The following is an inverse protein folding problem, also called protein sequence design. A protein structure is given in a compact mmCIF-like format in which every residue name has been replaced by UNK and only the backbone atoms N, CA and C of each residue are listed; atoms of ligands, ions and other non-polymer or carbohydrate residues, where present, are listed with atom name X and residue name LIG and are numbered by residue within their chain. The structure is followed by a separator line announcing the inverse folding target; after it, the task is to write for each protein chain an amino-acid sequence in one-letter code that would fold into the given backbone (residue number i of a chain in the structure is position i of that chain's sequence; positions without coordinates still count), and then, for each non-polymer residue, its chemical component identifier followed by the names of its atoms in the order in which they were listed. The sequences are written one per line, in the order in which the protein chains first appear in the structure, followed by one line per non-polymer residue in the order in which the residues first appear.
data_IF_006999074789
#
_entry.id   IF_006999074789
#
_cell.length_a   1.000
_cell.length_b   1.000
_cell.length_c   1.000
_cell.angle_alpha   90.00
_cell.angle_beta   90.00
_cell.angle_gamma   90.00
#
_symmetry.space_group_name_H-M   'P 1'
#
loop_
_entity.id
_entity.type
_entity.pdbx_description
1 polymer ?
#
# COMPACT_ATOMS: atom_id res chain seq x y z
N UNK A 1 -1.57 -30.38 4.31
CA UNK A 1 -1.22 -30.74 3.22
C UNK A 1 -1.21 -29.15 2.74
N UNK A 2 -2.69 -28.85 1.75
CA UNK A 2 -2.54 -27.65 1.86
C UNK A 2 -2.84 -26.52 2.86
N UNK A 3 -3.34 -26.52 3.97
CA UNK A 3 -3.16 -26.06 5.32
C UNK A 3 -1.36 -25.25 5.87
N UNK A 4 -0.95 -26.52 5.75
CA UNK A 4 0.55 -26.48 6.13
C UNK A 4 0.87 -25.64 4.45
N UNK A 5 1.14 -25.90 3.77
CA UNK A 5 1.20 -24.54 2.88
C UNK A 5 1.38 -23.42 2.51
N UNK A 6 -0.28 -23.54 2.98
CA UNK A 6 -0.34 -21.69 3.34
C UNK A 6 0.09 -21.69 4.04
N UNK A 7 0.28 -22.15 5.48
CA UNK A 7 0.25 -21.36 6.87
C UNK A 7 2.66 -21.05 6.26
N UNK A 8 3.00 -21.99 5.66
CA UNK A 8 4.38 -21.70 5.40
C UNK A 8 4.52 -20.48 4.41
N UNK A 9 3.42 -20.22 3.41
CA UNK A 9 3.21 -19.37 2.50
C UNK A 9 3.72 -17.90 3.13
N UNK A 10 2.21 -17.94 4.17
CA UNK A 10 2.25 -16.65 4.94
C UNK A 10 3.28 -16.45 5.47
N UNK A 11 4.01 -17.38 6.30
CA UNK A 11 5.02 -17.06 7.31
C UNK A 11 6.06 -16.01 6.76
N UNK A 12 6.47 -17.03 5.34
CA UNK A 12 7.33 -16.36 4.17
C UNK A 12 7.20 -14.77 4.14
N UNK A 13 5.66 -14.06 3.81
CA UNK A 13 5.31 -13.44 3.68
C UNK A 13 5.35 -12.48 4.60
N UNK A 14 5.21 -12.35 6.03
CA UNK A 14 5.21 -12.24 6.95
C UNK A 14 6.96 -11.71 7.17
N UNK A 15 7.71 -12.54 7.17
CA UNK A 15 8.98 -12.37 7.29
C UNK A 15 10.02 -11.17 6.46
N UNK A 16 8.61 -11.23 4.94
CA UNK A 16 9.37 -10.11 3.71
C UNK A 16 9.06 -8.81 4.30
N UNK A 17 8.28 -8.47 5.18
CA UNK A 17 7.26 -7.33 5.45
C UNK A 17 7.30 -6.80 6.66
N UNK A 18 9.07 -7.52 7.93
CA UNK A 18 9.06 -7.17 8.90
C UNK A 18 10.21 -6.17 9.14
N UNK A 19 9.50 -5.31 9.97
CA UNK A 19 10.17 -3.54 10.29
C UNK A 19 11.01 -4.25 10.94
N UNK A 20 12.50 -3.49 10.10
CA UNK A 20 13.87 -4.08 11.07
C UNK A 20 14.49 -2.56 11.35
N UNK A 21 15.20 -2.53 12.37
CA UNK A 21 15.19 -0.96 13.52
C UNK A 21 14.67 -0.95 14.93
N UNK A 22 15.80 -0.44 15.53
CA UNK A 22 14.91 0.06 17.12
C UNK A 22 15.02 1.73 17.35
N UNK A 23 14.88 2.01 16.44
CA UNK A 23 14.61 3.89 16.67
C UNK A 23 13.51 3.99 17.19
N UNK A 24 13.92 5.34 17.87
CA UNK A 24 12.65 5.79 18.56
C UNK A 24 11.56 5.93 17.77
N UNK A 25 11.46 6.75 16.29
CA UNK A 25 11.18 6.62 15.24
C UNK A 25 10.54 5.82 15.17
N UNK A 26 11.33 4.31 14.52
CA UNK A 26 10.50 3.13 14.15
C UNK A 26 9.78 2.71 15.29
N UNK A 27 10.28 2.76 16.85
CA UNK A 27 9.32 2.29 17.66
C UNK A 27 7.59 2.95 17.88
N UNK A 28 7.76 4.70 17.59
CA UNK A 28 6.69 5.48 17.01
C UNK A 28 5.77 5.11 16.39
N UNK A 29 6.47 4.68 14.78
CA UNK A 29 5.58 3.97 14.35
C UNK A 29 4.86 2.31 14.41
N UNK A 30 5.35 1.46 14.79
CA UNK A 30 5.07 0.20 15.44
C UNK A 30 3.92 0.50 16.40
N UNK A 31 4.02 1.30 17.27
CA UNK A 31 2.44 1.94 18.27
C UNK A 31 1.82 2.33 17.24
N UNK A 32 2.01 3.32 16.07
CA UNK A 32 0.64 4.00 15.91
C UNK A 32 0.09 2.46 14.58
N UNK A 33 0.40 1.88 14.60
CA UNK A 33 0.42 0.60 13.78
C UNK A 33 -0.72 -0.34 14.63
N UNK A 34 0.25 -0.88 15.86
CA UNK A 34 -0.72 -1.37 16.53
C UNK A 34 -2.36 -0.84 17.53
N UNK A 35 -1.96 0.55 17.48
CA UNK A 35 -3.22 0.98 17.55
C UNK A 35 -4.49 1.26 16.66
N UNK A 36 -4.08 1.28 15.33
CA UNK A 36 -4.65 2.15 14.29
C UNK A 36 -5.48 0.12 13.30
N UNK A 37 -4.48 -0.18 13.32
CA UNK A 37 -4.75 -1.58 12.38
C UNK A 37 -6.10 -2.25 13.47
N UNK A 38 -6.28 -2.30 14.70
CA UNK A 38 -7.28 -3.08 14.97
C UNK A 38 -8.92 -1.89 14.56
N UNK A 39 -8.52 -0.97 13.41
CA UNK A 39 -9.83 -0.58 12.97
C UNK A 39 -9.67 -0.62 11.73
N UNK A 40 -10.85 -0.13 11.14
CA UNK A 40 -11.22 0.26 9.48
C UNK A 40 -11.05 1.23 9.01
N UNK A 41 -10.30 2.63 10.08
CA UNK A 41 -9.85 4.20 9.67
C UNK A 41 -8.98 3.62 8.42
N UNK A 42 -9.22 5.02 7.40
CA UNK A 42 -8.43 5.04 6.70
C UNK A 42 -7.25 6.15 6.55
N UNK A 43 -5.80 4.83 6.43
CA UNK A 43 -4.36 5.66 6.49
C UNK A 43 -3.79 6.05 5.65
N UNK A 44 -3.06 7.46 5.89
CA UNK A 44 -2.44 8.17 4.62
C UNK A 44 -1.09 7.98 5.36
N UNK A 45 -0.17 7.13 4.45
CA UNK A 45 0.98 6.77 4.66
C UNK A 45 2.25 8.12 3.92
N UNK A 46 2.90 8.99 4.62
CA UNK A 46 3.73 9.69 4.08
C UNK A 46 5.65 9.28 4.78
N UNK A 47 6.22 9.75 3.08
CA UNK A 47 7.37 9.63 3.23
C UNK A 47 9.03 9.84 2.44
N UNK A 48 9.68 10.05 2.27
CA UNK A 48 10.30 9.90 0.89
C UNK A 48 10.46 8.46 0.28
N UNK A 49 10.83 8.81 -1.14
CA UNK A 49 10.68 6.85 -1.82
C UNK A 49 11.92 5.92 -0.66
N UNK A 50 11.35 4.82 -0.66
CA UNK A 50 12.46 3.67 -0.39
C UNK A 50 12.39 3.84 1.47
N UNK A 51 11.60 4.60 1.75
CA UNK A 51 11.73 4.62 3.72
C UNK A 51 11.28 3.59 4.48
N UNK A 52 10.10 2.81 3.36
CA UNK A 52 9.53 1.97 3.72
C UNK A 52 7.85 2.37 4.29
N UNK A 53 7.01 2.77 2.88
CA UNK A 53 5.71 3.18 3.34
C UNK A 53 5.16 1.51 3.00
N UNK A 54 5.85 0.83 2.71
CA UNK A 54 4.80 -0.66 1.45
C UNK A 54 4.62 -1.34 2.81
N UNK A 55 5.89 -1.26 4.26
CA UNK A 55 5.78 -2.00 5.00
C UNK A 55 4.63 -1.58 6.11
N UNK A 56 5.04 -0.74 6.26
CA UNK A 56 3.74 -0.14 7.32
C UNK A 56 2.32 -0.32 7.20
N UNK A 57 2.22 -0.64 5.83
CA UNK A 57 0.96 -0.84 4.75
C UNK A 57 0.44 -2.30 5.01
N UNK A 58 1.59 -3.33 4.84
CA UNK A 58 1.39 -4.51 5.20
C UNK A 58 0.97 -4.77 6.60
N UNK A 59 1.88 -4.24 7.71
CA UNK A 59 1.68 -4.51 9.09
C UNK A 59 0.47 -4.00 9.53
N UNK A 60 -0.04 -2.99 8.77
CA UNK A 60 -1.55 -2.35 9.44
C UNK A 60 -2.75 -3.14 9.18
N UNK A 61 -2.36 -4.67 7.86
CA UNK A 61 -3.30 -5.04 7.22
C UNK A 61 -3.29 -6.24 7.94
N UNK A 62 -1.58 -6.76 8.47
CA UNK A 62 -1.31 -8.70 9.00
C UNK A 62 -2.02 -7.96 10.68
N UNK A 63 -2.04 -6.58 10.97
CA UNK A 63 -2.61 -6.77 12.63
C UNK A 63 -3.55 -6.75 12.74
N UNK A 64 -4.71 -6.42 11.06
CA UNK A 64 -6.26 -5.99 11.45
C UNK A 64 -7.14 -7.27 11.68
N UNK A 65 -8.30 -7.10 11.66
CA UNK A 65 -9.47 -7.85 11.73
C UNK A 65 -9.47 -8.38 9.78
N UNK A 66 -8.64 -8.03 9.65
CA UNK A 66 -8.88 -8.56 7.68
C UNK A 66 -7.81 -8.69 7.23
N UNK A 67 -6.81 -9.37 8.20
CA UNK A 67 -5.62 -9.95 7.62
C UNK A 67 -5.54 -11.34 7.60
N UNK A 68 -6.83 -11.96 7.47
CA UNK A 68 -7.51 -13.42 6.70
C UNK A 68 -7.95 -13.24 5.25
N UNK A 69 -7.97 -11.66 4.74
CA UNK A 69 -8.29 -11.57 3.67
C UNK A 69 -7.76 -10.76 2.65
N UNK A 70 -7.90 -10.84 1.60
CA UNK A 70 -7.02 -10.21 0.49
C UNK A 70 -6.31 -8.43 0.97
N UNK A 71 -5.19 -8.76 0.28
CA UNK A 71 -4.62 -7.41 0.68
C UNK A 71 -4.13 -6.99 -1.03
N UNK A 72 -4.53 -6.29 -1.55
CA UNK A 72 -4.27 -6.02 -3.11
C UNK A 72 -3.68 -4.65 -3.26
N UNK A 73 -2.39 -4.60 -3.83
CA UNK A 73 -1.53 -3.62 -4.14
C UNK A 73 -1.93 -3.07 -5.25
N UNK A 74 -1.89 -1.80 -5.42
CA UNK A 74 -1.83 -0.58 -6.98
C UNK A 74 -1.03 0.10 -6.48
N UNK A 75 0.37 0.23 -6.65
CA UNK A 75 1.18 1.35 -7.34
C UNK A 75 0.99 1.97 -8.51
N UNK A 76 -0.04 3.22 -8.38
CA UNK A 76 -0.36 4.67 -9.28
C UNK A 76 0.43 4.98 -9.90
N UNK A 77 1.68 5.25 -9.60
CA UNK A 77 2.76 5.60 -10.70
C UNK A 77 3.21 4.75 -11.88
N UNK A 78 3.22 3.00 -11.25
CA UNK A 78 3.79 2.44 -12.78
C UNK A 78 2.41 2.00 -13.43
N UNK A 79 1.50 2.71 -13.53
CA UNK A 79 0.35 2.47 -14.17
C UNK A 79 0.19 3.55 -14.89
N UNK A 80 -0.37 3.86 -16.43
CA UNK A 80 -0.78 4.68 -17.26
C UNK A 80 -1.88 5.40 -17.07
N UNK A 81 -2.05 6.55 -17.13
CA UNK A 81 -3.18 7.40 -16.37
C UNK A 81 -4.46 6.87 -17.23
N UNK A 82 -4.22 6.04 -18.43
CA UNK A 82 -5.12 6.29 -19.30
C UNK A 82 -5.84 4.73 -18.63
N UNK A 83 -4.71 4.15 -18.04
CA UNK A 83 -5.16 2.59 -18.12
C UNK A 83 -5.75 2.64 -16.42
N UNK A 84 -5.73 3.29 -15.42
CA UNK A 84 -5.29 3.54 -13.83
C UNK A 84 -6.75 3.41 -13.95
N UNK A 85 -7.92 3.90 -13.98
CA UNK A 85 -9.46 3.73 -14.07
C UNK A 85 -10.10 2.43 -14.06
N UNK A 86 -9.70 1.75 -15.10
CA UNK A 86 -9.51 0.63 -16.05
C UNK A 86 -9.15 -1.06 -14.38
N UNK A 87 -7.99 -0.77 -13.95
CA UNK A 87 -7.62 -1.15 -13.15
C UNK A 87 -8.08 -1.09 -11.81
N UNK A 88 -8.64 0.05 -11.31
CA UNK A 88 -9.34 0.38 -10.04
C UNK A 88 -10.44 -0.09 -10.32
N UNK A 89 -11.38 -0.30 -11.59
CA UNK A 89 -12.86 -0.07 -11.13
C UNK A 89 -13.47 -1.22 -12.11
N UNK A 90 -12.43 -1.81 -12.75
CA UNK A 90 -13.01 -2.34 -13.85
C UNK A 90 -13.27 -2.23 -14.97
N UNK A 91 -13.85 -2.64 -16.40
CA UNK A 91 -14.43 -2.64 -17.35
C UNK A 91 -15.59 -3.98 -17.97
N UNK A 92 -16.63 -3.51 -18.13
CA UNK A 92 -17.26 -4.31 -19.35
C UNK A 92 -16.54 -4.99 -20.58
N UNK A 93 -17.30 -5.63 -20.98
CA UNK A 93 -16.71 -6.26 -22.65
C UNK A 93 -17.03 -5.17 -23.45
N UNK A 94 -16.58 -4.14 -24.45
CA UNK A 94 -16.54 -3.50 -25.66
C UNK A 94 -16.79 -2.01 -25.09
N UNK A 95 -16.26 -1.74 -23.55
CA UNK A 95 -16.24 -0.70 -23.57
C UNK A 95 -15.41 0.17 -24.00
N UNK A 96 -14.31 0.07 -24.11
CA UNK A 96 -13.14 0.87 -25.07
C UNK A 96 -12.68 -0.50 -26.31
N UNK A 97 -11.79 0.14 -27.00
CA UNK A 97 -11.16 -0.82 -28.38
C UNK A 97 -10.43 -1.72 -28.05
N UNK A 98 -10.00 -2.06 -26.96
CA UNK A 98 -8.96 -2.81 -26.30
C UNK A 98 -9.72 -3.54 -25.22
N UNK A 99 -11.00 -3.44 -25.05
CA UNK A 99 -11.99 -4.25 -23.60
C UNK A 99 -12.52 -5.75 -24.71
N UNK A 100 -12.18 -6.58 -24.85
CA UNK A 100 -12.24 -7.80 -25.42
C UNK A 100 -12.97 -9.12 -24.47
N UNK A 101 -12.83 -8.83 -22.97
CA UNK A 101 -13.13 -9.43 -22.15
C UNK A 101 -13.94 -8.61 -21.34
N UNK A 102 -14.86 -8.81 -20.25
CA UNK A 102 -14.92 -8.24 -18.34
C UNK A 102 -13.91 -8.41 -17.95
N UNK A 103 -13.57 -7.25 -17.29
CA UNK A 103 -12.30 -7.22 -16.20
C UNK A 103 -13.19 -6.67 -15.01
N UNK A 104 -12.53 -7.48 -13.95
CA UNK A 104 -12.67 -6.91 -12.48
C UNK A 104 -11.92 -5.59 -12.08
N UNK A 105 -12.11 -4.79 -11.34
CA UNK A 105 -11.55 -3.86 -11.18
C UNK A 105 -11.29 -4.29 -9.54
N UNK A 106 -9.43 -3.46 -9.28
CA UNK A 106 -8.70 -3.72 -7.57
C UNK A 106 -9.68 -3.45 -6.83
N UNK A 107 -10.89 -2.56 -6.22
CA UNK A 107 -11.80 -2.71 -5.73
C UNK A 107 -12.73 -4.04 -5.43
N UNK A 108 -12.92 -4.17 -6.20
CA UNK A 108 -14.03 -5.38 -6.77
C UNK A 108 -13.24 -6.42 -5.99
N UNK A 109 -12.02 -6.47 -6.26
CA UNK A 109 -10.94 -7.81 -5.99
C UNK A 109 -10.42 -7.71 -4.77
N UNK A 110 -10.61 -5.95 -3.83
CA UNK A 110 -10.44 -5.98 -2.22
C UNK A 110 -11.26 -6.13 -1.42
N UNK A 111 -12.47 -6.54 -1.81
CA UNK A 111 -13.94 -6.24 -1.43
C UNK A 111 -13.62 -7.99 0.29
N UNK A 112 -13.84 -7.27 1.22
CA UNK A 112 -13.65 -7.83 2.23
C UNK A 112 -12.28 -7.69 2.30
N UNK A 113 -11.45 -7.01 2.34
CA UNK A 113 -10.34 -6.66 2.57
C UNK A 113 -9.38 -5.75 2.58
N UNK A 114 -7.99 -5.29 2.01
CA UNK A 114 -7.56 -4.54 2.04
C UNK A 114 -7.01 -4.03 0.61
N UNK A 115 -7.34 -2.41 0.49
CA UNK A 115 -6.80 -2.00 -0.59
C UNK A 115 -5.90 -0.84 -0.52
N UNK A 116 -4.26 -1.49 -1.34
CA UNK A 116 -3.41 -0.51 -0.74
C UNK A 116 -2.76 0.36 -2.22
N UNK A 117 -3.21 1.97 -2.23
CA UNK A 117 -3.18 2.66 -3.02
C UNK A 117 -1.47 3.56 -2.92
N UNK A 118 -0.37 2.84 -3.16
CA UNK A 118 0.69 3.50 -3.37
C UNK A 118 0.98 4.75 -4.28
N UNK A 119 1.53 5.50 -4.12
CA UNK A 119 2.40 7.08 -4.72
C UNK A 119 0.58 7.03 -5.15
N UNK A 120 -0.31 7.43 -4.25
CA UNK A 120 -1.77 8.17 -5.14
C UNK A 120 -1.58 9.74 -5.37
N UNK A 121 -0.67 9.93 -5.08
CA UNK A 121 -0.59 11.59 -5.16
C UNK A 121 -0.14 11.87 -7.04
N UNK A 122 0.12 10.83 -7.93
CA UNK A 122 0.20 10.08 -8.96
C UNK A 122 -0.74 10.37 -9.83
N UNK A 123 -1.94 9.89 -9.20
CA UNK A 123 -3.19 9.79 -10.00
C UNK A 123 -3.85 10.83 -10.31
N UNK A 124 -4.52 10.91 -11.83
CA UNK A 124 -5.22 11.49 -12.60
C UNK A 124 -6.24 11.91 -11.64
N UNK A 125 -6.54 13.36 -12.00
CA UNK A 125 -7.77 13.99 -11.32
C UNK A 125 -9.27 13.36 -11.30
N UNK A 126 -9.04 12.68 -12.92
CA UNK A 126 -10.29 11.81 -13.26
C UNK A 126 -10.57 10.53 -12.21
N UNK A 127 -9.49 10.30 -12.25
CA UNK A 127 -9.32 8.68 -11.25
C UNK A 127 -9.28 9.15 -9.85
N UNK A 128 -8.93 10.52 -9.45
CA UNK A 128 -8.90 11.21 -8.10
C UNK A 128 -10.68 11.13 -7.19
N UNK A 129 -11.42 11.31 -8.42
CA UNK A 129 -12.88 12.46 -8.33
C UNK A 129 -13.48 10.54 -8.19
N UNK A 130 -13.14 9.29 -9.25
CA UNK A 130 -13.64 8.13 -8.85
C UNK A 130 -13.36 7.34 -7.42
N UNK A 131 -12.38 7.81 -6.87
CA UNK A 131 -11.79 7.31 -5.98
C UNK A 131 -12.31 7.92 -4.87
N UNK A 132 -12.87 8.88 -4.96
CA UNK A 132 -13.66 9.73 -3.71
C UNK A 132 -14.94 9.10 -3.90
N UNK A 133 -14.91 9.16 -4.57
CA UNK A 133 -17.06 8.22 -4.93
C UNK A 133 -17.36 7.11 -4.36
N UNK A 134 -15.98 6.32 -4.58
CA UNK A 134 -15.72 4.81 -3.94
C UNK A 134 -15.97 5.18 -2.10
N UNK A 135 -15.03 6.01 -2.08
CA UNK A 135 -15.21 5.93 -0.50
C UNK A 135 -16.18 6.46 0.27
N UNK A 136 -16.90 7.73 -0.50
CA UNK A 136 -17.75 7.94 -0.03
C UNK A 136 -18.94 7.22 0.00
N UNK A 137 -19.83 6.55 -1.16
CA UNK A 137 -20.86 5.57 -1.08
C UNK A 137 -20.49 3.96 -1.34
N UNK A 138 -19.25 3.78 -1.01
CA UNK A 138 -18.78 2.08 -0.65
C UNK A 138 -19.13 1.37 -1.26
N UNK A 139 -19.19 2.10 -3.10
CA UNK A 139 -20.08 1.65 -4.18
C UNK A 139 -19.02 1.63 -5.47
N UNK A 140 -18.83 1.09 -6.46
CA UNK A 140 -18.30 1.52 -7.85
C UNK A 140 -19.28 1.40 -8.71
N UNK A 141 -18.79 1.35 -10.16
CA UNK A 141 -19.58 0.84 -11.15
C UNK A 141 -18.01 0.67 -12.48
N UNK A 142 -18.07 -0.47 -13.26
CA UNK A 142 -17.23 -0.52 -14.25
C UNK A 142 -17.21 0.72 -15.22
N UNK A 143 -16.47 0.15 -15.82
CA UNK A 143 -16.30 1.15 -16.80
C UNK A 143 -17.29 0.60 -18.00
N UNK A 144 -18.16 1.44 -18.59
CA UNK A 144 -19.01 1.60 -19.77
C UNK A 144 -20.60 0.42 -19.01
N UNK A 145 -20.88 0.46 -17.80
CA UNK A 145 -21.77 0.15 -16.74
C UNK A 145 -22.46 1.11 -16.06
N UNK A 146 -23.47 1.04 -16.07
CA UNK A 146 -24.48 1.97 -14.60
C UNK A 146 -24.75 1.57 -14.20
N UNK A 147 -24.42 0.28 -13.46
CA UNK A 147 -24.56 -0.84 -12.55
C UNK A 147 -23.68 -0.57 -11.63
N UNK A 148 -24.31 -0.48 -9.95
CA UNK A 148 -23.50 -0.06 -8.83
C UNK A 148 -23.30 -1.37 -8.64
N UNK A 149 -21.65 -1.64 -7.73
CA UNK A 149 -21.57 -2.71 -6.83
C UNK A 149 -20.81 -2.17 -5.73
N UNK A 150 -21.46 -2.94 -4.58
CA UNK A 150 -21.50 -2.49 -3.18
C UNK A 150 -19.96 -2.88 -2.69
N UNK A 151 -19.39 -2.52 -2.50
CA UNK A 151 -18.11 -2.88 -1.90
C UNK A 151 -17.51 -2.39 -0.13
N UNK A 152 -16.61 -3.29 0.50
CA UNK A 152 -16.37 -3.37 1.59
C UNK A 152 -14.60 -3.75 1.58
N UNK A 153 -14.27 -2.09 1.62
CA UNK A 153 -12.98 -2.34 1.37
C UNK A 153 -12.15 -0.86 2.43
N UNK A 154 -11.48 -1.61 3.44
CA UNK A 154 -9.93 -0.84 3.97
C UNK A 154 -9.29 -0.10 3.24
N UNK A 155 -8.98 1.09 2.89
CA UNK A 155 -8.05 1.77 2.14
C UNK A 155 -7.11 2.03 3.29
N UNK A 156 -6.03 1.63 2.33
CA UNK A 156 -4.29 2.71 3.02
C UNK A 156 -4.37 3.37 1.53
N UNK A 157 -3.89 4.52 1.75
CA UNK A 157 -2.99 5.30 1.04
C UNK A 157 -1.43 5.46 1.06
N UNK A 158 -0.66 5.36 0.12
CA UNK A 158 1.19 6.25 0.41
C UNK A 158 1.15 6.99 -0.76
N UNK A 159 2.43 8.02 -0.43
CA UNK A 159 2.99 9.06 -1.31
C UNK A 159 3.93 10.03 -0.56
N UNK A 160 5.19 10.13 -1.79
CA UNK A 160 6.48 10.49 -1.11
C UNK A 160 6.09 12.13 -1.69
N UNK A 161 4.96 12.52 -2.31
CA UNK A 161 4.55 13.81 -2.38
C UNK A 161 3.67 14.72 -0.93
N UNK A 162 4.22 16.04 -0.75
CA UNK A 162 3.60 16.76 -0.50
C UNK A 162 1.89 17.03 -0.94
N UNK A 163 1.18 16.85 -0.76
CA UNK A 163 -0.12 16.52 -0.98
C UNK A 163 -0.96 17.84 -0.86
N UNK A 164 -0.41 18.85 0.23
CA UNK A 164 -1.18 20.30 0.11
C UNK A 164 -0.42 21.02 -0.95
N UNK A 165 0.58 20.35 -1.12
CA UNK A 165 1.29 21.81 -2.22
C UNK A 165 0.44 21.33 -3.89
N UNK A 166 0.24 19.69 -3.91
CA UNK A 166 0.23 19.49 -4.63
C UNK A 166 -1.58 19.93 -4.86
N UNK A 167 -2.56 19.89 -3.88
CA UNK A 167 -3.51 21.02 -3.41
C UNK A 167 -3.41 22.22 -4.35
N UNK A 168 -2.68 22.76 -3.80
CA UNK A 168 -2.37 24.13 -3.95
C UNK A 168 -1.75 24.32 -5.76
N UNK A 169 -1.18 23.33 -6.00
CA UNK A 169 -0.97 23.38 -7.70
C UNK A 169 -2.05 23.04 -9.12
N UNK A 170 -3.54 22.47 -8.24
CA UNK A 170 -4.66 22.08 -8.50
C UNK A 170 -4.69 20.41 -9.30
N UNK A 171 -3.13 19.97 -8.60
CA UNK A 171 -2.52 18.50 -9.15
C UNK A 171 -3.64 17.28 -8.55
N UNK A 172 -3.99 17.34 -7.23
CA UNK A 172 -4.38 16.61 -6.22
C UNK A 172 -6.06 17.22 -5.36
N UNK A 173 -6.63 16.75 -5.38
CA UNK A 173 -8.22 17.25 -4.81
C UNK A 173 -7.96 16.94 -3.56
N UNK A 174 -8.44 18.33 -2.87
CA UNK A 174 -8.56 18.42 -1.40
C UNK A 174 -9.79 17.09 -0.95
N UNK A 175 -11.00 17.31 -1.46
CA UNK A 175 -11.63 16.66 -0.77
C UNK A 175 -11.39 14.96 -0.77
N UNK A 176 -10.56 14.52 -1.67
CA UNK A 176 -10.02 12.97 -1.57
C UNK A 176 -8.79 13.22 -0.27
N UNK A 177 -8.12 14.30 -0.10
CA UNK A 177 -6.89 14.65 0.69
C UNK A 177 -8.01 14.33 2.37
N UNK A 178 -8.69 15.38 2.32
CA UNK A 178 -9.51 14.68 3.61
C UNK A 178 -10.62 13.69 4.04
N UNK A 179 -10.60 12.78 2.92
CA UNK A 179 -11.30 12.02 2.68
C UNK A 179 -10.35 10.74 3.15
N UNK A 180 -8.29 10.35 2.62
CA UNK A 180 -7.92 9.64 2.98
C UNK A 180 -7.11 9.90 4.21
N UNK A 181 -6.85 11.30 4.29
CA UNK A 181 -5.75 11.20 5.89
C UNK A 181 -6.68 11.60 7.14
N UNK A 182 -7.28 10.56 7.46
CA UNK A 182 -8.07 10.15 8.77
C UNK A 182 -6.43 10.01 9.82
N UNK A 183 -5.90 9.15 9.28
CA UNK A 183 -4.40 9.24 10.61
C UNK A 183 -3.57 8.85 9.34
N UNK A 184 -2.71 10.34 10.08
CA UNK A 184 -1.42 10.07 9.37
C UNK A 184 -0.45 9.59 9.98
N UNK A 185 0.77 8.54 9.10
CA UNK A 185 1.75 8.11 9.46
C UNK A 185 2.80 8.59 8.54
N UNK A 186 3.93 9.30 9.35
CA UNK A 186 5.24 9.84 8.55
C UNK A 186 6.23 8.59 8.99
N UNK A 187 6.73 8.06 8.05
CA UNK A 187 7.72 7.49 7.84
C UNK A 187 9.18 8.30 7.34
N UNK A 188 10.04 8.31 8.26
CA UNK A 188 11.26 9.24 8.11
C UNK A 188 12.03 8.66 7.24
N UNK A 189 13.18 8.75 6.44
CA UNK A 189 13.80 8.62 5.79
C UNK A 189 14.99 8.38 6.51
N UNK A 190 15.68 7.00 5.94
CA UNK A 190 17.06 6.33 6.89
C UNK A 190 18.11 7.19 7.32
N UNK A 191 18.32 8.22 6.74
CA UNK A 191 19.38 9.03 7.03
C UNK A 191 19.07 10.07 8.68
N UNK A 192 17.89 10.34 8.91
CA UNK A 192 17.16 10.67 10.10
C UNK A 192 16.67 9.17 11.29
N UNK A 193 17.09 8.57 10.97
CA UNK A 193 17.57 7.13 11.63
C UNK A 193 18.47 6.06 11.57
N UNK A 194 19.94 6.84 11.87
CA UNK A 194 21.22 6.28 11.59
C UNK A 194 21.13 4.98 12.32
N UNK A 195 20.48 4.55 13.61
CA UNK A 195 20.81 3.37 14.75
C UNK A 195 19.74 2.23 14.11
N UNK A 196 19.39 2.47 13.09
CA UNK A 196 18.76 1.39 12.37
C UNK A 196 19.59 0.74 10.94
N UNK A 197 20.60 1.25 10.58
CA UNK A 197 21.72 1.10 9.73
C UNK A 197 22.20 -0.01 9.69
N UNK A 198 22.97 -0.45 10.89
CA UNK A 198 23.78 -1.39 11.07
C UNK A 198 22.58 -2.87 11.42
N UNK A 199 21.61 -2.79 12.23
CA UNK A 199 20.69 -4.05 12.22
C UNK A 199 19.91 -4.26 10.20
N UNK A 200 19.78 -3.23 9.83
CA UNK A 200 19.45 -3.48 8.40
C UNK A 200 20.67 -3.80 7.27
N UNK A 201 21.64 -3.18 7.50
CA UNK A 201 22.68 -3.82 6.96
C UNK A 201 23.38 -5.65 7.05
N UNK A 202 22.92 -5.77 8.67
CA UNK A 202 23.02 -7.25 8.81
C UNK A 202 21.84 -8.15 8.30
N UNK A 203 20.98 -7.75 8.82
CA UNK A 203 19.53 -8.17 7.96
C UNK A 203 19.52 -8.44 6.47
N UNK A 204 20.02 -7.82 5.31
CA UNK A 204 20.24 -7.74 3.97
C UNK A 204 21.18 -8.65 3.76
N UNK A 205 22.55 -8.19 4.82
CA UNK A 205 23.35 -9.52 4.09
C UNK A 205 23.21 -10.79 4.17
N UNK A 206 22.69 -11.30 5.48
CA UNK A 206 21.88 -12.92 5.69
C UNK A 206 21.30 -13.21 5.09
N UNK A 207 20.10 -12.12 4.26
CA UNK A 207 18.79 -12.65 3.32
C UNK A 207 19.26 -12.77 2.25
N UNK A 208 20.67 -11.98 1.57
CA UNK A 208 21.16 -12.22 0.36
C UNK A 208 22.43 -13.27 0.34
N UNK A 209 23.21 -13.62 1.22
CA UNK A 209 23.93 -15.20 1.27
C UNK A 209 22.68 -16.19 1.52
N UNK A 210 21.85 -16.00 2.15
CA UNK A 210 20.83 -16.72 2.44
C UNK A 210 20.44 -17.37 0.62
N UNK A 211 20.27 -16.34 0.19
CA UNK A 211 19.74 -16.30 -1.29
C UNK A 211 20.72 -17.28 -2.26
N UNK A 212 21.63 -16.53 -2.10
CA UNK A 212 23.08 -17.01 -2.83
C UNK A 212 23.41 -18.28 -2.61
N UNK A 213 23.35 -18.76 -1.62
CA UNK A 213 23.89 -20.15 -1.00
C UNK A 213 25.44 -20.26 -0.45
N UNK A 214 25.62 -18.88 -0.07
CA UNK A 214 26.83 -18.40 -0.01
C UNK A 214 27.53 -18.43 1.80
N UNK A 215 28.33 -19.08 2.59
CA UNK A 215 28.37 -18.42 3.84
C UNK A 215 28.65 -17.12 4.04
N UNK A 216 28.01 -16.90 5.57
CA UNK A 216 28.21 -15.43 5.95
C UNK A 216 29.60 -15.35 6.21
N UNK A 217 30.31 -14.29 5.35
CA UNK A 217 31.97 -13.98 5.58
C UNK A 217 31.50 -12.39 6.26
N UNK A 218 31.02 -11.92 7.62
CA UNK A 218 30.99 -11.33 8.32
C UNK A 218 32.18 -11.05 8.63
N UNK A 219 33.06 -9.65 8.04
CA UNK A 219 34.31 -9.13 8.05
C UNK A 219 33.59 -7.42 8.31
N UNK A 220 33.13 -7.12 9.33
CA UNK A 220 32.63 -5.64 9.80
C UNK A 220 34.06 -4.90 10.27
N UNK A 221 35.33 -5.32 9.77
CA UNK A 221 36.24 -4.49 10.24
C UNK A 221 36.65 -3.28 9.53
N UNK A 222 35.79 -2.94 8.39
CA UNK A 222 36.14 -1.90 7.26
C UNK A 222 35.15 -0.95 6.81
N UNK A 223 34.53 -0.82 7.91
CA UNK A 223 33.73 0.87 7.41
C UNK A 223 33.87 2.07 8.73
#
# INVERSE_FOLDING_TARGET
QLIEETQKLKTKVSKKYEMIGHSDALNHIRIMIDKVAVSDARVLITGPNGCGKELVAHQLHEKSHRNDRAFIEVNCAAIPSELIESELFGHEKGSFTSAIKQKKGKFELASGGTLFLDEIGDMSLEAQAKVLRALQENKISRIGSDTDIQIDVRVIAATNKNLKEEIAKGRFREDLYHRLSVIIIEVPPLKDRPEDIDELVTYFLETICNEMGIAQKLSLIHI
#
